data_IF_072325371113
#
_entry.id   IF_072325371113
#
_cell.length_a   1.000
_cell.length_b   1.000
_cell.length_c   1.000
_cell.angle_alpha   90.00
_cell.angle_beta   90.00
_cell.angle_gamma   90.00
#
_symmetry.space_group_name_H-M   'P 1'
#
loop_
_entity.id
_entity.type
_entity.pdbx_description
1 polymer ?
#
# COMPACT_ATOMS: atom_id res chain seq x y z
N UNK A 1 -28.15 -21.47 14.73
CA UNK A 1 -26.88 -21.24 14.05
C UNK A 1 -26.36 -21.98 12.81
N UNK A 2 -26.69 -21.61 11.43
CA UNK A 2 -26.55 -21.60 10.17
C UNK A 2 -24.91 -22.29 10.29
N UNK A 3 -24.85 -23.38 9.76
CA UNK A 3 -23.39 -23.64 9.35
C UNK A 3 -23.23 -23.46 8.15
N UNK A 4 -22.31 -22.09 7.74
CA UNK A 4 -21.88 -21.75 6.66
C UNK A 4 -20.93 -22.50 5.95
N UNK A 5 -21.55 -22.90 4.83
CA UNK A 5 -20.81 -23.89 4.16
C UNK A 5 -19.51 -22.62 3.21
N UNK A 6 -18.50 -23.05 3.95
CA UNK A 6 -17.72 -22.13 2.48
C UNK A 6 -17.27 -22.61 0.93
N UNK A 7 -17.54 -22.28 0.06
CA UNK A 7 -17.07 -22.72 -1.00
C UNK A 7 -15.43 -23.29 -1.40
N UNK A 8 -15.33 -24.11 -1.88
CA UNK A 8 -13.45 -24.86 -1.60
C UNK A 8 -12.97 -23.47 -2.09
N UNK A 9 -13.71 -22.48 -3.12
CA UNK A 9 -13.06 -21.34 -3.72
C UNK A 9 -12.45 -20.48 -2.72
N UNK A 10 -13.48 -20.13 -1.03
CA UNK A 10 -13.62 -18.82 -0.51
C UNK A 10 -12.37 -19.67 0.44
N UNK A 11 -11.85 -20.93 0.66
CA UNK A 11 -11.24 -21.41 1.34
C UNK A 11 -9.94 -21.55 0.84
N UNK A 12 -9.77 -21.73 -0.29
CA UNK A 12 -8.52 -21.21 -1.15
C UNK A 12 -7.87 -19.88 -1.77
N UNK A 13 -8.87 -19.12 -1.69
CA UNK A 13 -8.58 -17.31 -1.80
C UNK A 13 -7.86 -17.21 0.45
N UNK A 14 -8.49 -17.35 1.00
CA UNK A 14 -7.98 -17.35 2.32
C UNK A 14 -6.94 -17.92 2.75
N UNK A 15 -6.72 -18.96 1.95
CA UNK A 15 -5.21 -19.64 2.46
C UNK A 15 -4.15 -18.97 1.66
N UNK A 16 -4.35 -18.26 0.18
CA UNK A 16 -3.59 -17.64 -0.40
C UNK A 16 -3.44 -16.45 0.25
N UNK A 17 -4.08 -15.96 0.77
CA UNK A 17 -4.46 -14.38 1.85
C UNK A 17 -2.88 -14.35 3.32
N UNK A 18 -3.63 -16.28 3.77
CA UNK A 18 -2.92 -16.23 5.18
C UNK A 18 -1.26 -16.68 4.31
N UNK A 19 -1.44 -17.46 3.40
CA UNK A 19 -0.02 -17.60 2.99
C UNK A 19 1.00 -16.35 2.76
N UNK A 20 0.31 -15.27 1.91
CA UNK A 20 1.22 -14.26 2.21
C UNK A 20 1.18 -13.45 3.71
N UNK A 21 0.62 -13.52 4.56
CA UNK A 21 1.21 -13.02 5.69
C UNK A 21 1.78 -13.87 7.21
N UNK A 22 1.82 -14.73 6.23
CA UNK A 22 2.99 -15.95 6.72
C UNK A 22 4.23 -15.85 5.96
N UNK A 23 4.30 -15.39 4.80
CA UNK A 23 5.59 -15.28 3.82
C UNK A 23 6.58 -14.19 4.50
N UNK A 24 5.67 -13.02 4.62
CA UNK A 24 6.22 -12.02 5.03
C UNK A 24 6.60 -11.55 6.61
N UNK A 25 6.29 -12.74 7.79
CA UNK A 25 6.29 -12.79 8.72
C UNK A 25 7.46 -13.10 9.12
N UNK A 26 7.50 -14.56 8.43
CA UNK A 26 8.58 -16.00 8.31
C UNK A 26 10.14 -14.76 7.72
N UNK A 27 9.41 -13.95 6.65
CA UNK A 27 11.13 -13.18 6.31
C UNK A 27 11.28 -12.07 7.24
N UNK A 28 10.75 -11.60 8.14
CA UNK A 28 10.56 -10.87 9.41
C UNK A 28 11.57 -11.47 10.56
N UNK A 29 10.93 -12.65 10.85
CA UNK A 29 11.75 -13.45 11.44
C UNK A 29 12.93 -13.43 11.36
N UNK A 30 13.24 -14.11 10.35
CA UNK A 30 14.62 -14.53 9.64
C UNK A 30 15.66 -13.96 9.54
N UNK A 31 15.46 -12.19 9.52
CA UNK A 31 16.35 -11.22 10.10
C UNK A 31 16.81 -11.07 11.27
N UNK A 32 16.33 -12.29 12.62
CA UNK A 32 16.53 -12.53 13.66
C UNK A 32 16.92 -13.79 13.70
N UNK A 33 16.38 -14.55 13.21
CA UNK A 33 16.69 -16.16 13.50
C UNK A 33 16.61 -16.78 12.32
N UNK A 34 17.58 -16.74 11.32
CA UNK A 34 17.99 -17.09 9.90
C UNK A 34 17.25 -18.33 9.85
N UNK A 35 17.37 -19.30 10.63
CA UNK A 35 17.25 -20.78 10.83
C UNK A 35 15.66 -21.10 10.52
N UNK A 36 14.67 -20.21 10.75
CA UNK A 36 13.62 -20.16 10.53
C UNK A 36 13.01 -20.83 9.62
N UNK A 37 12.24 -21.90 9.72
CA UNK A 37 11.43 -22.44 8.69
C UNK A 37 9.95 -22.29 8.68
N UNK A 38 9.09 -21.81 10.09
CA UNK A 38 8.05 -22.08 9.76
C UNK A 38 7.31 -21.18 10.47
N UNK A 39 5.95 -20.59 10.82
CA UNK A 39 5.53 -19.37 11.40
C UNK A 39 4.32 -20.29 12.44
N UNK A 40 4.11 -19.62 13.66
CA UNK A 40 2.95 -19.35 14.39
C UNK A 40 2.18 -19.01 14.07
N UNK A 41 1.18 -19.21 13.82
CA UNK A 41 0.00 -18.10 13.74
C UNK A 41 -1.08 -19.27 14.14
N UNK A 42 -1.53 -18.36 15.66
CA UNK A 42 -2.49 -19.28 15.95
C UNK A 42 -3.91 -18.45 15.57
N UNK A 43 -4.63 -18.36 14.32
CA UNK A 43 -5.67 -17.47 14.06
C UNK A 43 -6.20 -19.13 12.97
N UNK A 44 -7.10 -20.16 13.13
CA UNK A 44 -7.30 -20.74 12.34
C UNK A 44 -8.17 -20.02 11.05
N UNK A 45 -7.68 -20.34 9.46
CA UNK A 45 -8.58 -20.28 8.13
C UNK A 45 -9.84 -19.33 8.34
N UNK A 46 -10.45 -20.19 8.90
CA UNK A 46 -12.01 -19.26 9.08
C UNK A 46 -11.96 -17.82 9.82
N UNK A 47 -11.07 -17.69 10.88
CA UNK A 47 -10.94 -16.27 11.08
C UNK A 47 -10.68 -15.17 9.88
N UNK A 48 -10.32 -15.28 8.55
CA UNK A 48 -9.78 -14.57 7.89
C UNK A 48 -10.95 -14.59 7.08
N UNK A 49 -12.28 -14.73 7.21
CA UNK A 49 -13.65 -14.52 6.86
C UNK A 49 -13.87 -13.02 7.40
N UNK A 50 -14.49 -12.02 6.88
CA UNK A 50 -15.29 -11.27 7.20
C UNK A 50 -16.26 -10.99 6.56
N UNK A 51 -18.12 -11.34 7.40
CA UNK A 51 -19.17 -10.52 7.59
C UNK A 51 -19.45 -9.32 6.92
N UNK A 52 -20.02 -8.94 5.44
CA UNK A 52 -20.34 -8.10 5.20
C UNK A 52 -21.84 -7.58 5.43
N UNK A 53 -22.67 -6.50 5.90
CA UNK A 53 -23.66 -6.45 5.42
C UNK A 53 -23.59 -5.59 4.27
N UNK A 54 -24.63 -6.02 3.29
CA UNK A 54 -24.53 -4.63 1.83
C UNK A 54 -26.36 -4.53 1.60
N UNK A 55 -26.43 -2.98 1.38
CA UNK A 55 -27.63 -2.94 0.76
C UNK A 55 -27.67 -3.28 -0.52
N UNK A 56 -28.86 -4.34 -1.09
CA UNK A 56 -30.12 -3.94 -0.23
C UNK A 56 -30.45 -4.83 0.71
N UNK A 57 -29.47 -5.34 1.29
CA UNK A 57 -29.97 -6.48 2.51
C UNK A 57 -29.38 -7.84 1.97
N UNK A 58 -28.16 -7.68 1.34
CA UNK A 58 -27.46 -9.67 1.02
C UNK A 58 -26.32 -9.26 2.17
N UNK A 59 -26.20 -10.19 2.86
CA UNK A 59 -24.83 -10.78 3.58
C UNK A 59 -23.81 -11.52 2.39
N UNK A 60 -22.55 -10.78 2.60
CA UNK A 60 -21.49 -11.73 1.83
C UNK A 60 -20.25 -12.01 2.84
N UNK A 61 -19.39 -12.75 2.67
CA UNK A 61 -17.39 -12.95 3.12
C UNK A 61 -17.17 -12.78 2.14
N UNK A 62 -16.02 -11.90 2.72
CA UNK A 62 -14.51 -11.64 2.22
C UNK A 62 -13.53 -12.03 2.97
N UNK A 63 -12.38 -12.55 2.18
CA UNK A 63 -11.23 -12.66 2.78
C UNK A 63 -10.03 -11.21 3.53
N UNK A 64 -9.89 -11.27 4.92
CA UNK A 64 -10.08 -9.96 4.96
C UNK A 64 -8.72 -10.32 6.41
N UNK A 65 -8.22 -9.08 7.13
CA UNK A 65 -7.48 -9.53 8.45
C UNK A 65 -8.56 -9.96 9.32
N UNK A 66 -7.62 -11.03 10.39
CA UNK A 66 -8.88 -11.63 11.39
C UNK A 66 -9.29 -10.73 12.53
N UNK A 67 -10.60 -10.35 12.45
CA UNK A 67 -11.35 -9.51 14.02
C UNK A 67 -10.53 -10.05 15.22
N UNK A 68 -9.84 -8.40 15.51
CA UNK A 68 -9.25 -7.69 16.79
C UNK A 68 -7.82 -7.35 16.10
N UNK A 69 -7.52 -7.61 15.47
CA UNK A 69 -6.37 -6.80 14.32
C UNK A 69 -6.80 -5.47 13.49
N UNK A 70 -6.11 -4.54 14.13
CA UNK A 70 -6.56 -3.22 13.55
C UNK A 70 -6.01 -2.99 11.94
N UNK A 71 -5.08 -3.39 11.59
CA UNK A 71 -4.34 -3.75 9.99
C UNK A 71 -3.25 -4.93 10.02
N UNK A 72 -3.37 -5.27 8.74
CA UNK A 72 -1.94 -5.96 8.21
C UNK A 72 -0.95 -6.39 8.78
N UNK A 73 -0.38 -5.10 8.89
CA UNK A 73 0.82 -4.95 9.75
C UNK A 73 0.75 -5.43 11.21
N UNK A 74 -0.11 -5.11 12.01
CA UNK A 74 -0.47 -5.44 13.21
C UNK A 74 -0.19 -7.21 13.38
N UNK A 75 -1.26 -7.30 12.72
CA UNK A 75 -1.18 -8.98 12.63
C UNK A 75 -0.02 -9.85 12.32
N UNK A 76 0.81 -8.89 11.59
CA UNK A 76 2.10 -9.68 10.65
C UNK A 76 3.13 -9.44 11.99
N UNK A 77 2.89 -8.24 13.26
CA UNK A 77 3.90 -7.89 13.80
C UNK A 77 3.85 -8.93 15.17
N UNK A 78 2.54 -9.14 15.19
CA UNK A 78 1.53 -10.64 16.50
C UNK A 78 2.15 -11.62 16.29
N UNK A 79 2.08 -12.07 14.66
CA UNK A 79 2.87 -13.06 14.46
C UNK A 79 3.79 -13.47 14.11
N UNK A 80 5.11 -12.31 14.34
CA UNK A 80 6.29 -12.31 14.03
C UNK A 80 7.18 -12.61 15.71
N UNK A 81 6.09 -11.91 16.77
CA UNK A 81 6.27 -12.43 17.75
C UNK A 81 5.94 -13.46 18.55
N UNK A 82 4.92 -14.01 18.13
CA UNK A 82 4.77 -15.13 18.60
C UNK A 82 5.61 -16.46 18.07
N UNK A 83 6.09 -16.06 16.84
CA UNK A 83 7.06 -17.03 16.13
C UNK A 83 8.54 -16.66 16.78
N UNK A 84 8.62 -15.83 17.41
CA UNK A 84 10.13 -15.58 17.81
C UNK A 84 9.70 -16.22 19.02
N UNK A 85 9.33 -15.92 20.06
CA UNK A 85 9.06 -16.46 21.11
C UNK A 85 8.71 -18.39 21.34
N UNK A 86 8.47 -18.73 20.42
CA UNK A 86 8.25 -20.08 19.75
C UNK A 86 9.95 -20.81 19.65
N UNK A 87 10.80 -19.86 18.59
CA UNK A 87 12.48 -20.16 18.25
C UNK A 87 12.91 -19.95 19.75
N UNK A 88 12.63 -18.80 20.18
CA UNK A 88 13.80 -18.50 21.59
C UNK A 88 13.04 -19.64 22.51
N UNK A 89 12.22 -19.99 22.81
CA UNK A 89 11.79 -21.43 23.66
C UNK A 89 12.30 -22.84 23.20
N UNK A 90 12.03 -22.78 21.54
CA UNK A 90 13.32 -23.65 21.17
C UNK A 90 14.68 -23.80 21.44
N UNK A 91 15.54 -22.94 21.11
CA UNK A 91 16.69 -22.53 21.75
C UNK A 91 16.97 -22.87 22.92
N UNK A 92 15.97 -22.79 24.23
CA UNK A 92 16.54 -22.82 25.46
C UNK A 92 16.20 -24.53 25.68
N UNK A 93 15.50 -25.20 24.93
CA UNK A 93 15.47 -26.34 25.38
C UNK A 93 16.84 -26.93 24.60
N UNK A 94 17.16 -26.38 24.15
CA UNK A 94 18.03 -27.12 22.76
C UNK A 94 19.84 -26.68 23.41
N UNK A 95 19.82 -26.40 24.61
CA UNK A 95 21.09 -25.95 24.91
C UNK A 95 21.83 -27.13 25.44
N UNK A 96 21.90 -27.92 24.86
CA UNK A 96 22.85 -29.26 25.38
C UNK A 96 23.08 -30.13 23.88
N UNK A 97 23.68 -29.39 23.28
CA UNK A 97 25.14 -29.59 22.63
C UNK A 97 25.98 -28.81 21.86
N UNK A 98 26.94 -28.87 21.53
CA UNK A 98 27.90 -28.49 20.42
C UNK A 98 28.04 -28.56 19.27
N UNK A 99 28.46 -27.38 18.78
CA UNK A 99 28.64 -27.48 17.13
C UNK A 99 29.68 -27.85 15.82
N UNK A 100 29.20 -28.30 14.98
CA UNK A 100 29.99 -28.10 13.46
C UNK A 100 29.71 -27.56 12.65
N UNK A 101 31.08 -26.92 11.73
CA UNK A 101 31.12 -25.68 10.47
C UNK A 101 30.21 -26.50 9.24
N UNK A 102 30.18 -25.08 8.62
CA UNK A 102 30.82 -25.58 7.38
C UNK A 102 30.79 -24.01 6.28
N UNK A 103 31.62 -23.53 5.56
CA UNK A 103 31.63 -22.85 4.54
C UNK A 103 31.00 -23.23 3.37
N UNK A 104 31.06 -22.54 2.30
CA UNK A 104 30.67 -22.20 0.96
C UNK A 104 30.11 -21.00 0.26
N UNK A 105 31.26 -20.61 -0.72
CA UNK A 105 31.67 -19.50 -1.41
C UNK A 105 30.96 -19.55 -2.78
N UNK A 106 30.97 -18.27 -3.31
CA UNK A 106 31.24 -17.95 -4.72
C UNK A 106 29.91 -18.54 -5.78
N UNK A 107 29.07 -17.41 -6.98
CA UNK A 107 30.26 -16.72 -7.65
C UNK A 107 29.25 -15.52 -8.41
N UNK A 108 29.34 -14.57 -8.52
CA UNK A 108 29.09 -13.33 -9.53
C UNK A 108 27.87 -13.98 -11.09
N UNK A 109 26.83 -12.93 -10.86
CA UNK A 109 26.52 -12.63 -12.62
C UNK A 109 25.66 -10.92 -12.38
N UNK A 110 26.28 -9.78 -13.20
CA UNK A 110 25.61 -8.63 -13.68
C UNK A 110 25.48 -7.63 -12.96
N UNK A 111 26.32 -6.50 -13.52
CA UNK A 111 26.74 -4.96 -13.42
C UNK A 111 25.82 -4.11 -14.39
N UNK A 112 24.29 -4.24 -12.82
CA UNK A 112 23.86 -2.87 -13.05
C UNK A 112 22.86 -3.22 -11.88
N UNK A 113 22.69 -1.89 -10.88
CA UNK A 113 22.15 -2.41 -9.30
C UNK A 113 20.77 -2.57 -9.96
N UNK A 114 19.95 -4.10 -9.08
CA UNK A 114 18.51 -4.06 -9.16
C UNK A 114 17.94 -3.31 -8.53
N UNK A 115 17.75 -2.14 -8.96
CA UNK A 115 16.92 -0.97 -8.44
C UNK A 115 15.67 -1.00 -7.75
N UNK A 116 15.09 -2.44 -8.08
CA UNK A 116 13.89 -3.21 -7.15
C UNK A 116 14.20 -3.86 -5.60
N UNK A 117 15.43 -3.64 -4.96
CA UNK A 117 15.89 -4.19 -4.05
C UNK A 117 15.90 -3.00 -2.76
N UNK A 118 15.63 -2.00 -3.29
CA UNK A 118 15.54 -0.59 -2.44
C UNK A 118 14.03 0.19 -2.13
N UNK A 119 13.20 -0.40 -3.00
CA UNK A 119 11.51 0.18 -3.25
C UNK A 119 11.36 0.35 -1.86
N UNK A 120 11.02 -0.75 -1.29
CA UNK A 120 10.16 -0.66 0.30
C UNK A 120 10.97 0.23 1.10
N UNK A 121 12.09 0.46 1.55
CA UNK A 121 12.62 1.58 1.91
C UNK A 121 12.43 2.97 1.70
N UNK A 122 12.44 3.29 0.74
CA UNK A 122 12.00 4.80 0.09
C UNK A 122 10.08 4.72 0.34
N UNK A 123 9.80 3.85 0.98
CA UNK A 123 7.92 3.66 1.17
C UNK A 123 8.12 4.37 2.61
N UNK A 124 7.49 5.08 3.07
CA UNK A 124 6.84 6.03 4.20
C UNK A 124 5.91 5.12 4.78
N UNK A 125 5.65 4.02 5.61
CA UNK A 125 4.65 3.39 6.11
C UNK A 125 4.16 3.87 7.31
N UNK A 126 4.93 4.42 8.77
CA UNK A 126 4.87 4.72 9.41
C UNK A 126 3.88 6.18 9.91
N UNK A 127 3.59 6.87 8.56
CA UNK A 127 3.29 8.25 8.60
C UNK A 127 2.38 8.21 9.72
N UNK A 128 1.65 9.37 10.53
CA UNK A 128 0.28 9.57 10.89
C UNK A 128 -0.61 10.10 9.96
N UNK A 129 -0.43 10.32 9.21
CA UNK A 129 -1.24 10.77 7.80
C UNK A 129 -1.79 9.29 7.77
N UNK A 130 -1.44 8.21 7.49
CA UNK A 130 -2.31 6.82 7.42
C UNK A 130 -3.11 6.63 8.85
N UNK A 131 -2.84 7.20 9.48
CA UNK A 131 -4.42 7.38 10.29
C UNK A 131 -5.59 8.15 11.07
N UNK A 132 -5.02 9.21 9.83
CA UNK A 132 -6.09 9.71 8.96
C UNK A 132 -6.91 9.71 7.92
N UNK A 133 -6.30 8.93 7.11
CA UNK A 133 -7.34 8.31 5.92
C UNK A 133 -8.20 7.20 6.11
N UNK A 134 -7.76 6.25 7.11
CA UNK A 134 -8.31 5.50 7.64
C UNK A 134 -9.74 5.89 8.18
N UNK A 135 -9.81 7.13 9.05
CA UNK A 135 -11.44 7.66 9.14
C UNK A 135 -12.26 7.73 7.43
N UNK A 136 -11.66 7.35 6.30
CA UNK A 136 -12.35 7.43 4.91
C UNK A 136 -12.54 6.11 4.48
N UNK A 137 -12.96 5.50 4.61
CA UNK A 137 -12.59 3.85 4.13
C UNK A 137 -13.29 3.90 2.92
N UNK A 138 -14.56 4.43 2.39
CA UNK A 138 -15.36 5.26 0.68
C UNK A 138 -14.36 6.07 -0.10
N UNK A 139 -13.23 6.43 0.28
CA UNK A 139 -12.03 7.04 -0.36
C UNK A 139 -11.57 6.41 -1.38
N UNK A 140 -11.63 6.77 -2.71
CA UNK A 140 -11.10 6.15 -3.78
C UNK A 140 -9.71 6.45 -4.21
N UNK A 141 -9.28 7.80 -3.66
CA UNK A 141 -7.67 8.10 -3.54
C UNK A 141 -6.72 7.45 -3.22
N UNK A 142 -5.57 6.73 -3.37
CA UNK A 142 -4.75 6.08 -3.44
C UNK A 142 -3.79 6.47 -3.08
N UNK A 143 -2.98 6.62 -1.88
CA UNK A 143 -2.15 8.11 -1.33
C UNK A 143 -0.55 6.88 -1.06
N UNK A 144 0.54 7.32 -1.77
CA UNK A 144 1.47 6.87 -1.55
C UNK A 144 2.70 7.76 -0.71
N UNK A 145 3.30 7.99 0.43
CA UNK A 145 4.38 9.05 0.51
C UNK A 145 5.96 8.01 0.28
N UNK A 146 6.61 8.96 -0.51
CA UNK A 146 7.41 7.89 -0.83
C UNK A 146 9.21 9.57 0.20
N UNK A 147 9.88 8.75 0.53
CA UNK A 147 11.25 9.73 0.86
C UNK A 147 12.02 10.06 -0.18
N UNK A 148 12.79 11.65 -0.40
CA UNK A 148 13.23 11.59 -1.31
C UNK A 148 14.72 11.45 -1.31
N UNK A 149 14.99 10.86 -2.42
CA UNK A 149 16.59 10.28 -2.69
C UNK A 149 17.86 11.23 -2.81
N UNK A 150 17.57 12.72 -2.70
CA UNK A 150 18.17 13.42 -3.99
C UNK A 150 19.24 13.58 -4.56
N UNK A 151 19.02 12.26 -5.46
CA UNK A 151 19.55 11.95 -6.73
C UNK A 151 19.60 12.84 -7.41
N UNK A 152 18.54 13.33 -8.02
CA UNK A 152 17.89 13.92 -9.11
C UNK A 152 16.83 15.33 -8.21
N UNK A 153 16.08 15.79 -9.14
CA UNK A 153 15.53 17.38 -8.81
C UNK A 153 14.56 17.25 -9.62
N UNK A 154 13.15 18.10 -9.34
CA UNK A 154 12.42 18.55 -10.20
C UNK A 154 12.06 17.37 -10.80
N UNK A 155 11.43 17.98 -12.27
CA UNK A 155 10.29 16.34 -12.95
C UNK A 155 10.99 15.02 -12.66
N UNK A 156 12.33 14.54 -13.10
CA UNK A 156 12.92 13.71 -13.00
C UNK A 156 12.85 13.31 -11.11
N UNK A 157 13.09 13.78 -10.40
CA UNK A 157 12.80 13.44 -8.66
C UNK A 157 11.38 13.17 -8.67
N UNK A 158 9.70 13.58 -8.95
CA UNK A 158 8.64 13.56 -9.02
C UNK A 158 8.37 12.00 -9.92
N UNK A 159 9.50 11.73 -11.34
CA UNK A 159 9.25 11.01 -11.83
C UNK A 159 9.65 9.70 -10.78
N UNK A 160 10.93 9.66 -10.65
CA UNK A 160 11.50 8.88 -9.61
C UNK A 160 10.68 8.08 -8.94
N UNK A 161 9.95 9.17 -7.72
CA UNK A 161 8.85 9.07 -6.99
C UNK A 161 7.68 8.26 -7.09
N UNK A 162 7.13 8.63 -8.28
CA UNK A 162 5.85 8.18 -9.02
C UNK A 162 6.27 6.24 -9.84
N UNK A 163 7.24 6.12 -9.91
CA UNK A 163 7.75 4.62 -10.42
C UNK A 163 8.01 4.28 -8.81
N UNK A 164 8.27 4.10 -7.90
CA UNK A 164 8.44 3.66 -6.51
C UNK A 164 6.82 3.27 -6.22
N UNK A 165 6.09 4.80 -6.10
CA UNK A 165 4.74 4.50 -5.65
C UNK A 165 4.07 3.51 -6.74
N UNK A 166 4.29 3.23 -7.63
CA UNK A 166 3.31 2.44 -8.38
C UNK A 166 4.27 0.99 -8.67
N UNK A 167 5.58 0.89 -7.98
CA UNK A 167 5.77 -0.39 -7.71
C UNK A 167 5.34 -0.70 -6.10
N UNK A 168 4.43 -0.25 -5.75
CA UNK A 168 3.94 -0.65 -4.25
C UNK A 168 2.31 -0.31 -4.30
N UNK A 169 1.56 0.95 -4.67
CA UNK A 169 0.28 0.09 -5.16
C UNK A 169 0.07 -0.55 -6.62
N UNK A 170 0.41 -0.77 -6.89
CA UNK A 170 0.41 -1.88 -8.39
C UNK A 170 0.99 -2.68 -8.44
N UNK A 171 0.79 -3.61 -7.30
CA UNK A 171 2.10 -5.14 -6.68
C UNK A 171 1.00 -5.29 -5.86
N UNK A 172 0.33 -6.50 -5.86
CA UNK A 172 -0.35 -7.43 -4.79
C UNK A 172 0.87 -7.83 -3.65
N UNK A 173 0.35 -8.35 -2.30
CA UNK A 173 0.89 -8.91 -1.55
C UNK A 173 2.26 -9.45 -1.71
N UNK A 174 1.99 -10.11 -2.73
CA UNK A 174 3.42 -11.22 -3.32
C UNK A 174 4.39 -10.34 -4.22
N UNK A 175 3.88 -9.44 -4.49
CA UNK A 175 4.83 -8.72 -5.82
C UNK A 175 4.53 -8.73 -6.89
N UNK A 176 3.60 -9.66 -7.11
CA UNK A 176 2.69 -9.93 -8.42
C UNK A 176 2.59 -8.52 -8.88
N UNK A 177 2.46 -7.98 -10.25
CA UNK A 177 2.09 -6.66 -10.81
C UNK A 177 0.20 -7.25 -10.78
N UNK A 178 -0.13 -6.33 -10.18
CA UNK A 178 -1.81 -6.37 -10.72
C UNK A 178 -2.25 -5.59 -11.91
N UNK A 179 -1.18 -4.50 -12.13
CA UNK A 179 -1.67 -3.48 -13.16
C UNK A 179 -0.53 -3.96 -14.65
N UNK A 180 -0.69 -3.75 -15.54
CA UNK A 180 0.27 -2.98 -16.45
C UNK A 180 0.66 -1.56 -16.56
N UNK A 181 1.86 -1.31 -16.89
CA UNK A 181 2.07 0.42 -16.33
C UNK A 181 3.72 0.22 -17.22
N UNK A 182 4.19 1.88 -17.88
CA UNK A 182 5.08 1.81 -18.32
C UNK A 182 5.02 4.02 -18.09
N UNK A 183 5.45 3.87 -16.43
CA UNK A 183 5.52 5.05 -16.42
C UNK A 183 6.70 6.10 -17.15
N UNK A 184 7.76 5.75 -17.91
CA UNK A 184 8.21 6.57 -18.72
C UNK A 184 7.26 7.39 -20.14
N UNK A 185 6.91 6.87 -20.26
CA UNK A 185 5.19 7.36 -21.31
C UNK A 185 4.41 8.47 -20.85
N UNK A 186 4.56 8.48 -19.16
CA UNK A 186 3.74 9.60 -18.35
C UNK A 186 4.35 11.00 -18.88
N UNK A 187 3.23 11.68 -19.25
CA UNK A 187 3.59 13.17 -19.82
C UNK A 187 3.69 13.86 -18.66
N UNK A 188 4.46 14.89 -17.90
CA UNK A 188 4.01 15.50 -16.87
C UNK A 188 4.22 17.31 -17.01
N UNK A 189 3.06 17.51 -16.25
CA UNK A 189 2.84 19.28 -16.41
C UNK A 189 2.39 19.31 -15.50
N UNK A 190 3.64 21.08 -14.57
CA UNK A 190 4.43 21.14 -13.87
C UNK A 190 2.50 22.27 -13.24
N UNK A 191 2.09 22.17 -12.32
CA UNK A 191 0.53 22.60 -11.73
C UNK A 191 1.18 23.97 -10.40
N UNK A 192 0.53 24.70 -10.82
CA UNK A 192 0.75 25.53 -9.34
C UNK A 192 0.19 25.04 -8.19
N UNK A 193 0.57 25.30 -6.97
CA UNK A 193 -0.31 24.73 -5.70
C UNK A 193 -2.07 25.01 -5.47
N UNK A 194 -2.44 26.25 -5.62
CA UNK A 194 -3.27 26.91 -6.01
C UNK A 194 -4.10 25.94 -6.85
N UNK A 195 -4.08 25.75 -7.84
CA UNK A 195 -4.41 24.31 -8.96
C UNK A 195 -4.76 23.20 -8.40
N UNK A 196 -3.75 22.61 -7.86
CA UNK A 196 -3.91 21.59 -6.78
C UNK A 196 -4.94 21.46 -5.82
N UNK A 197 -5.18 22.46 -5.44
CA UNK A 197 -6.67 22.99 -3.76
C UNK A 197 -7.34 23.34 -4.92
N UNK A 198 -7.70 23.31 -5.69
CA UNK A 198 -8.86 23.95 -6.68
C UNK A 198 -9.95 23.53 -6.25
N UNK A 199 -10.84 24.31 -6.16
CA UNK A 199 -12.73 23.51 -5.63
C UNK A 199 -12.63 22.50 -6.37
N UNK A 200 -13.47 21.43 -6.30
CA UNK A 200 -14.13 20.80 -7.08
C UNK A 200 -15.09 20.87 -7.79
N UNK A 201 -14.81 20.75 -8.99
CA UNK A 201 -15.55 20.83 -10.67
C UNK A 201 -16.49 19.90 -11.06
N UNK A 202 -17.71 19.49 -10.51
CA UNK A 202 -18.63 18.55 -10.65
C UNK A 202 -18.91 18.69 -12.27
N UNK A 203 -18.51 19.86 -13.46
CA UNK A 203 -18.99 19.30 -14.24
C UNK A 203 -17.61 19.27 -15.65
N UNK A 204 -16.38 19.68 -14.49
CA UNK A 204 -15.22 19.49 -15.06
C UNK A 204 -14.31 17.90 -15.41
N UNK A 205 -12.90 18.33 -15.68
CA UNK A 205 -11.83 17.00 -15.51
C UNK A 205 -11.80 16.94 -14.25
N UNK A 206 -11.92 15.62 -13.55
CA UNK A 206 -11.15 14.67 -12.46
C UNK A 206 -9.53 15.87 -11.78
N UNK A 207 -10.63 16.49 -10.54
CA UNK A 207 -9.71 16.97 -10.04
C UNK A 207 -9.38 16.30 -8.39
N UNK A 208 -8.32 16.58 -7.62
CA UNK A 208 -8.22 16.24 -6.49
C UNK A 208 -9.04 16.44 -5.76
N UNK A 209 -9.50 17.44 -5.39
CA UNK A 209 -10.68 17.46 -4.50
C UNK A 209 -12.43 16.99 -4.99
N UNK A 210 -12.43 16.76 -6.35
CA UNK A 210 -13.74 15.99 -6.70
C UNK A 210 -13.27 14.53 -6.19
N UNK A 211 -11.51 14.02 -6.65
CA UNK A 211 -11.72 12.79 -6.29
C UNK A 211 -12.07 12.27 -5.14
N UNK A 212 -11.67 13.54 -3.82
CA UNK A 212 -11.68 13.00 -2.70
C UNK A 212 -13.35 12.61 -2.28
N UNK A 213 -14.27 13.73 -2.65
CA UNK A 213 -15.61 14.26 -2.26
C UNK A 213 -16.32 13.88 -2.87
N UNK A 214 -16.05 13.49 -4.37
CA UNK A 214 -17.18 13.01 -5.35
C UNK A 214 -17.14 12.04 -6.39
N UNK A 215 -16.47 10.72 -5.25
CA UNK A 215 -16.55 9.53 -6.19
C UNK A 215 -17.66 8.92 -6.78
N UNK A 216 -17.86 7.70 -7.66
CA UNK A 216 -19.00 6.96 -8.60
C UNK A 216 -19.46 6.91 -7.54
N UNK A 217 -19.39 6.36 -6.40
CA UNK A 217 -20.11 6.86 -4.90
C UNK A 217 -20.47 7.03 -4.43
N UNK A 218 -21.66 7.47 -3.54
CA UNK A 218 -21.78 8.67 -2.78
C UNK A 218 -21.23 8.47 -1.49
N UNK A 219 -20.40 9.08 -1.62
CA UNK A 219 -19.43 9.52 -0.07
C UNK A 219 -20.94 10.27 1.14
N UNK A 220 -20.51 10.80 2.24
CA UNK A 220 -20.75 11.28 3.20
C UNK A 220 -19.67 12.46 3.61
N UNK A 221 -18.35 12.78 2.63
CA UNK A 221 -17.31 13.42 2.66
C UNK A 221 -17.77 14.61 2.24
N UNK A 222 -17.25 16.45 2.94
CA UNK A 222 -17.36 17.08 2.58
C UNK A 222 -16.12 17.85 3.15
N UNK A 223 -15.68 19.12 2.78
CA UNK A 223 -14.37 19.60 2.67
C UNK A 223 -13.30 20.04 3.65
N UNK A 224 -14.65 19.80 5.19
CA UNK A 224 -13.90 20.01 6.14
C UNK A 224 -12.60 18.47 6.29
N UNK A 225 -13.57 17.78 5.70
CA UNK A 225 -12.72 15.92 5.40
C UNK A 225 -11.64 15.78 4.79
N UNK A 226 -11.80 17.42 3.75
CA UNK A 226 -10.18 17.01 2.41
C UNK A 226 -9.27 17.80 3.38
N UNK A 227 -9.87 19.02 4.05
CA UNK A 227 -8.62 19.95 4.83
C UNK A 227 -8.09 19.08 5.92
N UNK A 228 -8.61 18.32 6.60
CA UNK A 228 -8.55 17.45 7.80
C UNK A 228 -6.81 16.53 7.14
N UNK A 229 -7.15 15.45 6.11
CA UNK A 229 -6.52 14.83 5.34
C UNK A 229 -5.41 15.58 4.92
N UNK A 230 -5.51 16.92 3.88
CA UNK A 230 -4.09 17.59 3.63
C UNK A 230 -3.60 18.44 4.84
N UNK A 231 -3.95 18.67 5.86
CA UNK A 231 -3.19 19.13 7.06
C UNK A 231 -2.35 17.80 7.10
N UNK A 232 -3.21 16.69 7.46
CA UNK A 232 -2.07 15.67 7.56
C UNK A 232 -1.15 14.97 7.11
N UNK A 233 -1.39 15.60 5.91
CA UNK A 233 -0.40 15.34 4.40
C UNK A 233 0.72 16.03 4.49
N UNK A 234 0.59 17.54 4.24
CA UNK A 234 0.78 18.79 4.89
C UNK A 234 1.46 19.01 6.15
N UNK A 235 1.93 18.58 6.93
CA UNK A 235 1.85 19.24 8.06
C UNK A 235 2.64 20.25 8.92
N UNK A 236 3.28 20.95 7.80
CA UNK A 236 4.62 21.93 7.70
C UNK A 236 3.55 22.94 6.81
N UNK A 237 2.26 23.23 6.11
CA UNK A 237 1.40 23.95 5.23
C UNK A 237 1.99 23.56 4.00
N UNK A 238 1.50 24.38 3.39
CA UNK A 238 1.72 24.01 1.85
C UNK A 238 2.12 25.09 0.83
N UNK A 239 2.91 26.16 1.24
CA UNK A 239 3.50 27.17 1.26
C UNK A 239 5.05 26.77 0.05
N UNK A 240 5.41 25.68 0.22
CA UNK A 240 6.88 25.10 -0.28
C UNK A 240 6.29 23.53 -1.36
N UNK A 241 5.44 23.35 -2.02
CA UNK A 241 4.78 22.59 -2.33
C UNK A 241 5.15 22.53 -4.01
N UNK A 242 6.11 21.79 -4.90
CA UNK A 242 6.15 21.20 -5.92
C UNK A 242 5.24 20.27 -6.69
N UNK A 243 4.35 20.54 -7.70
CA UNK A 243 3.36 19.81 -8.05
C UNK A 243 3.25 19.43 -9.34
N UNK A 244 3.19 18.06 -10.06
CA UNK A 244 3.28 17.74 -10.97
C UNK A 244 1.84 16.82 -11.12
N UNK A 245 0.68 17.36 -12.47
CA UNK A 245 0.33 15.93 -13.22
C UNK A 245 0.96 15.25 -13.86
N UNK A 246 0.03 14.39 -14.39
CA UNK A 246 0.75 12.95 -14.93
C UNK A 246 -0.30 13.08 -15.94
N UNK A 247 -0.09 12.70 -17.45
CA UNK A 247 -0.92 11.92 -17.88
C UNK A 247 -1.44 10.66 -17.82
N UNK A 248 -2.06 9.89 -17.85
CA UNK A 248 -3.04 8.45 -17.36
C UNK A 248 -2.68 7.49 -18.10
N UNK A 249 -2.64 7.54 -19.79
CA UNK A 249 -2.60 6.45 -20.91
C UNK A 249 -1.42 5.69 -21.21
N UNK A 250 -0.76 5.92 -19.38
CA UNK A 250 0.45 4.38 -19.46
C UNK A 250 0.47 3.58 -18.51
N UNK A 251 -1.27 3.07 -17.47
CA UNK A 251 -1.30 2.42 -17.15
C UNK A 251 -2.42 1.58 -17.62
N UNK A 252 -3.23 0.37 -17.56
CA UNK A 252 -4.25 0.06 -17.78
C UNK A 252 -4.99 -0.04 -16.08
N UNK A 253 -4.57 0.71 -15.04
CA UNK A 253 -5.32 0.82 -13.87
C UNK A 253 -6.04 2.06 -14.45
N UNK A 254 -5.53 2.83 -14.80
CA UNK A 254 -6.85 4.34 -15.66
C UNK A 254 -7.74 3.89 -16.30
N UNK A 255 -7.51 2.56 -16.72
CA UNK A 255 -8.88 2.69 -18.03
C UNK A 255 -10.54 2.74 -17.58
N UNK A 256 -10.53 2.34 -16.35
CA UNK A 256 -11.91 1.98 -15.82
C UNK A 256 -12.39 3.65 -15.61
N UNK A 257 -11.40 4.43 -15.10
CA UNK A 257 -11.86 6.22 -14.64
C UNK A 257 -12.13 6.30 -15.90
N UNK A 258 -11.22 6.51 -16.71
CA UNK A 258 -11.48 7.26 -18.58
C UNK A 258 -12.58 6.99 -19.35
N UNK A 259 -13.27 5.73 -19.09
CA UNK A 259 -14.32 5.96 -19.03
C UNK A 259 -15.54 6.40 -19.06
N UNK A 260 -15.69 6.56 -17.54
CA UNK A 260 -16.56 7.28 -16.48
C UNK A 260 -16.17 8.72 -15.60
N UNK A 261 -15.70 8.82 -15.11
CA UNK A 261 -15.23 9.58 -14.18
C UNK A 261 -14.37 10.15 -14.35
N UNK A 262 -13.47 9.97 -15.04
CA UNK A 262 -11.94 10.19 -15.05
C UNK A 262 -10.69 9.16 -14.47
N UNK A 263 -9.74 10.48 -14.55
CA UNK A 263 -8.45 9.27 -14.37
C UNK A 263 -7.46 10.37 -13.56
N UNK A 264 -6.89 10.49 -12.33
CA UNK A 264 -5.88 11.65 -11.95
C UNK A 264 -5.06 10.36 -11.58
N UNK A 265 -3.54 11.23 -11.70
CA UNK A 265 -1.88 11.34 -11.50
C UNK A 265 -1.55 11.93 -11.04
N UNK A 266 -1.23 12.34 -9.78
CA UNK A 266 -0.28 13.48 -9.09
C UNK A 266 0.86 13.12 -8.61
N UNK A 267 1.70 14.33 -8.43
CA UNK A 267 3.09 13.86 -7.12
C UNK A 267 3.42 15.48 -6.97
N UNK A 268 3.42 15.46 -5.42
CA UNK A 268 3.81 16.25 -5.29
C UNK A 268 5.20 16.42 -4.19
N UNK A 269 6.10 16.97 -4.34
CA UNK A 269 7.07 17.15 -3.29
C UNK A 269 7.06 18.11 -2.50
N UNK A 270 7.02 17.81 -1.30
CA UNK A 270 6.40 18.93 -0.01
C UNK A 270 8.07 19.16 0.57
N UNK A 271 8.54 20.31 0.10
CA UNK A 271 10.03 20.95 0.34
C UNK A 271 10.63 20.74 2.21
N UNK A 272 9.21 20.90 2.72
CA UNK A 272 10.00 21.45 4.40
C UNK A 272 9.58 19.94 5.03
N UNK A 273 8.85 18.81 4.43
CA UNK A 273 8.77 17.63 4.72
C UNK A 273 9.67 16.37 4.21
N UNK A 274 10.13 16.99 3.07
CA UNK A 274 11.68 16.58 2.29
C UNK A 274 10.88 14.94 1.83
N UNK A 275 9.79 14.88 1.33
CA UNK A 275 9.03 13.85 0.48
C UNK A 275 7.90 13.50 -0.37
N UNK A 276 7.83 13.21 -1.07
CA UNK A 276 6.70 12.90 -2.07
C UNK A 276 5.55 12.50 -1.70
N UNK A 277 4.62 12.59 -2.21
CA UNK A 277 2.85 12.71 -1.91
C UNK A 277 2.92 12.16 -2.91
N UNK A 278 2.28 10.87 -3.83
CA UNK A 278 2.10 10.28 -4.68
C UNK A 278 0.23 10.26 -4.80
N UNK A 279 -0.35 10.88 -5.65
CA UNK A 279 -1.82 10.73 -5.34
C UNK A 279 -2.19 9.99 -6.68
N UNK A 280 -2.80 8.61 -6.64
CA UNK A 280 -3.50 8.60 -7.72
C UNK A 280 -4.56 8.46 -7.43
N UNK A 281 -6.10 8.00 -8.43
CA UNK A 281 -7.80 7.99 -8.69
C UNK A 281 -8.10 7.46 -9.87
N UNK A 282 -8.62 6.39 -10.05
CA UNK A 282 -8.72 6.03 -11.26
C UNK A 282 -10.13 4.98 -10.41
N UNK A 283 -11.41 5.21 -11.20
CA UNK A 283 -12.57 4.50 -10.75
C UNK A 283 -13.96 4.11 -11.59
N UNK A 284 -14.73 3.46 -11.13
CA UNK A 284 -15.66 3.27 -12.11
C UNK A 284 -16.95 2.91 -11.44
N UNK A 285 -18.46 2.66 -11.33
CA UNK A 285 -19.65 2.84 -10.64
C UNK A 285 -19.61 1.39 -9.82
#
# INVERSE_FOLDING_TARGET
MAEYDYSDCDLEAAAEFREGIHKVALRKVREIIPEADTVIDRNPVETYFQNVWDYPGKWYLYVAIPEGFRSRAALIDSIVNDTLEFYRRKSAVSDQSDPESVDLDEKAKSQWPDERQNVEDMIIYGDPFYSVVTDYPECVVEYCLVKNDHSVQGIDAHRRALVRACAFLFSDAAGDALWHYDVAKADAQEIPTAAFFAPADLHGELNYRKAFLFPPHKTGYNNTDFERVNVSLFPKGTDALEVFRWSTDWSDYFDDGHEWWGALCLTVYDKRTDRFVVIIASETD
#
